data_IF_949059207967
#
_entry.id   IF_949059207967
#
_cell.length_a   1.000
_cell.length_b   1.000
_cell.length_c   1.000
_cell.angle_alpha   90.00
_cell.angle_beta   90.00
_cell.angle_gamma   90.00
#
_symmetry.space_group_name_H-M   'P 1'
#
loop_
_entity.id
_entity.type
_entity.pdbx_description
1 polymer ?
#
# COMPACT_ATOMS: atom_id res chain seq x y z
N UNK A 1 -25.21 -9.79 20.81
CA UNK A 1 -24.51 -9.04 22.03
C UNK A 1 -23.29 -9.96 22.42
N UNK A 2 -21.98 -9.96 21.81
CA UNK A 2 -20.88 -10.26 22.83
C UNK A 2 -19.49 -9.72 21.80
N UNK A 3 -19.32 -9.09 22.92
CA UNK A 3 -17.99 -8.52 22.77
C UNK A 3 -16.84 -9.69 22.95
N UNK A 4 -16.04 -9.31 22.15
CA UNK A 4 -14.85 -10.14 22.10
C UNK A 4 -13.10 -9.25 22.16
N UNK A 5 -13.23 -8.60 23.31
CA UNK A 5 -11.93 -7.94 23.49
C UNK A 5 -10.59 -8.79 23.55
N UNK A 6 -9.52 -8.21 23.85
CA UNK A 6 -8.58 -8.84 23.77
C UNK A 6 -7.45 -9.36 23.37
N UNK A 7 -5.95 -9.32 23.00
CA UNK A 7 -5.19 -9.68 23.89
C UNK A 7 -4.06 -8.56 23.02
N UNK A 8 -3.62 -7.12 23.67
CA UNK A 8 -2.33 -6.75 23.41
C UNK A 8 -1.11 -7.15 24.43
N UNK A 9 -0.35 -8.35 24.35
CA UNK A 9 1.05 -8.65 24.84
C UNK A 9 2.24 -7.73 24.89
N UNK A 10 2.45 -6.87 25.72
CA UNK A 10 3.35 -5.85 25.83
C UNK A 10 4.43 -6.64 26.35
N UNK A 11 5.67 -6.84 25.87
CA UNK A 11 6.68 -7.56 26.32
C UNK A 11 8.09 -6.15 26.04
N UNK A 12 8.37 -5.83 27.29
CA UNK A 12 9.43 -5.03 27.16
C UNK A 12 10.92 -5.58 26.93
N UNK A 13 12.10 -5.07 26.65
CA UNK A 13 13.68 -5.72 26.50
C UNK A 13 13.96 -4.28 26.35
N UNK A 14 14.75 -3.49 27.11
CA UNK A 14 15.42 -2.29 27.07
C UNK A 14 16.97 -2.54 26.42
N UNK A 15 17.44 -1.54 25.65
CA UNK A 15 18.75 -1.06 25.49
C UNK A 15 19.17 0.12 25.72
N UNK A 16 19.90 0.21 26.73
CA UNK A 16 20.84 1.71 27.26
C UNK A 16 22.14 1.34 25.91
N UNK A 17 22.38 2.70 25.14
CA UNK A 17 22.94 3.27 24.60
C UNK A 17 23.44 4.83 24.77
N UNK A 18 24.26 5.38 25.42
CA UNK A 18 25.04 6.43 25.14
C UNK A 18 25.91 6.74 23.96
N UNK A 19 25.69 8.08 23.63
CA UNK A 19 26.71 8.49 22.22
C UNK A 19 26.68 10.04 22.26
N UNK A 20 27.56 10.28 21.99
CA UNK A 20 27.83 11.80 22.46
C UNK A 20 28.79 12.62 21.18
N UNK A 21 28.38 13.59 20.92
CA UNK A 21 29.09 15.09 20.03
C UNK A 21 28.35 15.42 18.94
N UNK A 22 28.03 16.72 19.38
CA UNK A 22 28.91 18.29 19.24
C UNK A 22 29.67 17.82 17.89
N UNK A 23 29.38 19.96 17.60
CA UNK A 23 29.93 20.69 17.01
C UNK A 23 29.24 20.96 15.58
N UNK A 24 28.89 22.34 15.14
CA UNK A 24 29.32 23.82 15.50
C UNK A 24 29.53 24.39 14.35
N UNK A 25 29.02 25.63 14.21
CA UNK A 25 29.82 26.79 13.10
C UNK A 25 29.27 26.80 11.81
N UNK A 26 28.81 28.21 11.42
CA UNK A 26 29.55 28.94 10.40
C UNK A 26 28.01 29.44 9.36
N UNK A 27 28.65 30.91 9.20
CA UNK A 27 27.77 31.92 8.32
C UNK A 27 28.37 31.83 7.55
N UNK A 28 27.84 32.53 5.84
CA UNK A 28 28.35 32.97 5.27
C UNK A 28 27.29 33.13 4.02
N UNK A 29 27.02 34.66 3.59
CA UNK A 29 26.01 34.84 2.85
C UNK A 29 26.62 35.27 1.62
N UNK A 30 25.93 34.90 0.81
CA UNK A 30 26.27 35.04 -0.75
C UNK A 30 24.93 35.63 -1.54
N UNK A 31 25.03 36.47 -2.01
CA UNK A 31 23.79 37.03 -2.89
C UNK A 31 24.20 37.16 -4.13
N UNK A 32 23.65 35.99 -4.97
CA UNK A 32 23.25 35.73 -6.40
C UNK A 32 22.18 35.49 -7.36
N UNK A 33 21.89 36.98 -8.03
CA UNK A 33 20.83 37.18 -8.83
C UNK A 33 20.52 36.15 -9.57
N UNK A 34 19.10 35.23 -10.16
CA UNK A 34 18.20 35.28 -11.00
C UNK A 34 18.93 34.01 -12.15
N UNK A 35 18.12 32.90 -11.32
CA UNK A 35 17.92 31.83 -12.22
C UNK A 35 16.76 31.37 -11.33
N UNK A 36 15.50 31.00 -11.78
CA UNK A 36 14.20 30.25 -10.96
C UNK A 36 14.87 28.72 -11.05
N UNK A 37 15.61 28.62 -10.18
CA UNK A 37 15.80 26.95 -9.50
C UNK A 37 14.10 26.12 -9.98
N UNK A 38 13.94 25.24 -10.78
CA UNK A 38 12.84 24.79 -10.98
C UNK A 38 12.67 24.04 -8.80
N UNK A 39 11.15 24.68 -8.43
CA UNK A 39 11.23 24.31 -6.98
C UNK A 39 11.90 22.66 -7.19
N UNK A 40 12.47 22.84 -5.85
CA UNK A 40 13.03 21.25 -5.62
C UNK A 40 11.92 20.46 -5.81
N UNK A 41 12.21 19.11 -6.36
CA UNK A 41 11.16 18.18 -6.49
C UNK A 41 10.87 17.84 -4.72
N UNK A 42 9.54 17.47 -4.24
CA UNK A 42 9.70 17.71 -3.35
C UNK A 42 10.22 16.48 -2.56
N UNK A 43 11.24 16.88 -1.71
CA UNK A 43 12.01 15.45 -1.01
C UNK A 43 11.06 14.58 0.13
N UNK A 44 11.27 13.43 -0.31
CA UNK A 44 10.42 12.16 0.15
C UNK A 44 10.08 12.93 1.92
N UNK A 45 8.61 12.76 1.76
CA UNK A 45 8.26 12.07 3.12
C UNK A 45 8.56 10.57 3.48
N UNK A 46 9.44 10.33 4.01
CA UNK A 46 9.50 9.05 4.43
C UNK A 46 8.60 8.51 5.86
N UNK A 47 8.18 9.88 6.78
CA UNK A 47 6.86 9.51 7.62
C UNK A 47 5.85 9.07 6.92
N UNK A 48 5.75 8.89 5.43
CA UNK A 48 4.40 8.65 4.92
C UNK A 48 4.55 7.08 4.54
N UNK A 49 5.42 6.05 4.28
CA UNK A 49 5.76 5.00 4.01
C UNK A 49 5.78 4.18 4.89
N UNK A 50 4.80 2.95 4.92
CA UNK A 50 4.25 2.39 5.91
C UNK A 50 3.24 1.26 5.22
N UNK A 51 3.26 -0.03 5.89
CA UNK A 51 1.70 -0.20 6.02
C UNK A 51 0.78 0.26 6.89
N UNK A 52 -0.51 0.05 6.43
CA UNK A 52 -1.82 1.31 7.58
C UNK A 52 -2.89 0.33 7.24
N UNK A 53 -3.18 0.77 8.67
CA UNK A 53 -4.58 0.05 9.10
C UNK A 53 -5.53 1.02 9.92
N UNK A 54 -6.63 0.94 9.37
CA UNK A 54 -7.61 2.02 9.94
C UNK A 54 -8.97 2.20 9.38
N UNK A 55 -9.56 3.32 8.98
CA UNK A 55 -10.84 3.51 8.43
C UNK A 55 -10.75 4.65 7.43
N UNK A 56 -11.77 4.68 6.57
CA UNK A 56 -12.50 5.62 5.81
C UNK A 56 -13.65 5.84 6.41
N UNK A 57 -13.85 7.80 6.88
CA UNK A 57 -15.83 7.79 6.87
C UNK A 57 -15.67 8.69 6.05
N UNK A 58 -17.32 8.56 5.28
CA UNK A 58 -17.97 9.79 4.20
C UNK A 58 -18.98 10.41 5.29
N UNK A 59 -18.73 11.40 4.66
CA UNK A 59 -19.84 12.44 4.99
C UNK A 59 -21.13 12.22 4.18
N UNK A 60 -21.37 11.22 2.74
CA UNK A 60 -22.48 10.92 2.21
C UNK A 60 -22.76 9.70 2.71
N UNK A 61 -23.50 8.93 2.83
CA UNK A 61 -23.98 7.92 3.71
C UNK A 61 -23.85 7.15 2.48
N UNK A 62 -22.87 5.82 2.10
CA UNK A 62 -23.02 4.93 1.13
C UNK A 62 -22.00 5.26 0.02
N UNK A 63 -21.43 6.64 0.14
CA UNK A 63 -20.91 6.68 -1.18
C UNK A 63 -18.83 6.26 -1.51
N UNK A 64 -18.50 5.99 -0.26
CA UNK A 64 -17.25 5.72 0.10
C UNK A 64 -17.03 3.83 1.23
N UNK A 65 -18.33 3.39 1.39
CA UNK A 65 -19.33 2.57 2.03
C UNK A 65 -20.35 1.94 1.74
N UNK A 66 -20.69 0.54 2.11
CA UNK A 66 -21.89 0.19 2.05
C UNK A 66 -23.24 0.82 2.29
N UNK A 67 -24.41 0.94 1.63
CA UNK A 67 -25.31 1.63 1.78
C UNK A 67 -25.82 1.53 3.73
N UNK A 68 -26.00 3.32 3.89
CA UNK A 68 -26.37 3.08 5.36
C UNK A 68 -25.03 3.09 5.90
N UNK A 69 -24.24 3.03 5.84
CA UNK A 69 -22.61 2.93 6.41
C UNK A 69 -21.79 4.29 6.12
N UNK A 70 -21.19 4.75 7.12
CA UNK A 70 -20.60 6.07 7.26
C UNK A 70 -18.63 5.26 7.55
N UNK A 71 -18.59 4.41 7.87
CA UNK A 71 -17.43 4.21 8.35
C UNK A 71 -16.66 2.70 7.81
N UNK A 72 -15.92 2.22 6.87
CA UNK A 72 -15.54 1.22 6.54
C UNK A 72 -13.64 0.76 6.82
N UNK A 73 -13.64 -0.48 7.35
CA UNK A 73 -12.07 -0.83 7.12
C UNK A 73 -11.60 -0.88 5.72
N UNK A 74 -10.24 0.25 6.37
CA UNK A 74 -9.32 0.16 5.16
C UNK A 74 -7.49 -0.37 5.38
N UNK A 75 -6.97 -0.82 4.57
CA UNK A 75 -5.66 -0.92 4.54
C UNK A 75 -4.79 -0.51 3.85
N UNK A 76 -3.88 0.46 3.77
CA UNK A 76 -3.11 0.79 3.09
C UNK A 76 -1.36 1.11 2.95
N UNK A 77 -1.12 0.66 1.47
CA UNK A 77 0.85 0.47 1.58
C UNK A 77 1.68 2.14 1.05
N UNK A 78 2.28 2.62 1.58
CA UNK A 78 3.03 3.76 1.15
C UNK A 78 4.46 2.90 1.33
N UNK A 79 4.76 3.20 -0.33
CA UNK A 79 6.40 2.50 -0.09
C UNK A 79 6.95 3.79 -0.23
N UNK A 80 8.71 3.42 -0.31
CA UNK A 80 9.22 4.30 -0.08
C UNK A 80 9.83 5.58 -1.49
N UNK A 81 8.96 4.82 -2.75
CA UNK A 81 9.34 5.63 -3.68
C UNK A 81 7.74 6.56 -3.91
N UNK A 82 7.10 6.73 -2.65
CA UNK A 82 5.47 7.10 -2.56
C UNK A 82 4.72 6.64 -3.60
N UNK A 83 4.33 5.19 -4.13
CA UNK A 83 3.28 5.17 -4.70
C UNK A 83 2.07 4.08 -3.20
N UNK A 84 1.02 5.03 -3.80
CA UNK A 84 0.36 5.05 -2.83
C UNK A 84 -0.81 3.49 -3.30
N UNK A 85 -1.09 2.52 -2.47
CA UNK A 85 -2.23 1.83 -2.26
C UNK A 85 -2.85 1.64 -1.62
N UNK A 86 -4.12 2.11 -1.20
CA UNK A 86 -5.23 1.55 -0.47
C UNK A 86 -6.38 0.87 -0.80
N UNK A 87 -6.80 0.14 0.27
CA UNK A 87 -7.71 -0.78 -0.20
C UNK A 87 -9.12 -0.82 1.00
N UNK A 88 -9.89 -0.60 -0.06
CA UNK A 88 -11.36 -0.81 1.25
C UNK A 88 -11.76 -2.13 1.64
N UNK A 89 -11.92 -2.72 3.09
CA UNK A 89 -12.22 -3.98 3.01
C UNK A 89 -13.79 -4.19 2.47
N UNK A 90 -14.35 -3.12 3.00
CA UNK A 90 -15.79 -3.54 3.09
C UNK A 90 -16.30 -3.22 1.51
N UNK A 91 -16.10 -2.11 0.78
CA UNK A 91 -16.30 -2.32 -0.73
C UNK A 91 -15.70 -3.05 -2.05
N UNK A 92 -14.12 -3.48 -1.28
CA UNK A 92 -13.26 -3.90 -2.19
C UNK A 92 -12.66 -3.07 -2.98
N UNK A 93 -13.11 -1.21 -3.42
CA UNK A 93 -12.53 -0.62 -3.94
C UNK A 93 -10.98 -0.83 -3.56
N UNK A 94 -10.29 -0.32 -4.90
CA UNK A 94 -8.86 -0.40 -4.46
C UNK A 94 -8.18 1.64 -4.99
N UNK A 95 -7.62 2.17 -4.38
CA UNK A 95 -6.87 3.38 -4.28
C UNK A 95 -5.67 3.51 -4.83
N UNK A 96 -5.20 3.97 -6.45
CA UNK A 96 -3.54 4.25 -6.66
C UNK A 96 -3.61 5.95 -6.85
N UNK A 97 -2.00 6.23 -6.38
CA UNK A 97 -1.86 7.33 -6.33
C UNK A 97 -0.20 7.20 -6.23
N UNK A 98 -0.06 8.69 -5.91
CA UNK A 98 1.48 9.11 -5.61
C UNK A 98 1.59 10.02 -4.53
N UNK A 99 2.60 9.54 -3.17
CA UNK A 99 2.32 11.05 -2.19
C UNK A 99 3.08 12.00 -2.66
N UNK A 100 2.50 13.33 -2.46
CA UNK A 100 3.36 14.25 -2.28
C UNK A 100 3.60 14.87 -0.97
N UNK A 101 4.74 15.04 -0.48
CA UNK A 101 4.72 15.77 0.68
C UNK A 101 6.09 16.35 1.00
N UNK A 102 6.18 17.17 2.41
CA UNK A 102 7.31 17.82 3.23
C UNK A 102 7.27 17.73 4.80
N UNK A 103 8.09 17.13 5.22
CA UNK A 103 8.00 17.08 6.35
C UNK A 103 6.79 15.97 7.21
N UNK A 104 5.72 16.79 7.76
CA UNK A 104 4.66 15.59 8.19
C UNK A 104 3.02 16.31 7.52
N UNK A 105 3.06 16.99 5.90
CA UNK A 105 2.09 16.88 5.31
C UNK A 105 2.83 16.22 4.35
N UNK A 106 1.42 15.66 3.92
CA UNK A 106 1.29 14.47 2.86
C UNK A 106 -0.39 15.33 1.72
N UNK A 107 0.23 15.18 0.62
CA UNK A 107 -0.87 15.18 -0.26
C UNK A 107 -1.29 14.34 -1.43
N UNK A 108 -2.21 13.61 -2.42
CA UNK A 108 -2.12 12.99 -3.32
C UNK A 108 -3.07 12.80 -4.00
N UNK A 109 -3.18 12.66 -5.20
CA UNK A 109 -4.44 12.42 -6.11
C UNK A 109 -4.19 11.03 -6.45
N UNK A 110 -5.79 10.57 -6.08
CA UNK A 110 -5.90 9.38 -6.07
C UNK A 110 -6.80 8.74 -7.16
N UNK A 111 -7.15 7.94 -7.75
CA UNK A 111 -7.95 7.42 -8.79
C UNK A 111 -8.85 5.89 -8.35
N UNK A 112 -9.28 6.12 -8.13
CA UNK A 112 -10.45 4.92 -7.54
C UNK A 112 -10.76 3.94 -8.61
N UNK A 113 -10.72 2.75 -8.19
CA UNK A 113 -10.83 2.02 -8.78
C UNK A 113 -12.47 0.69 -8.16
N UNK A 114 -13.36 0.91 -8.18
CA UNK A 114 -14.38 0.65 -7.60
C UNK A 114 -14.38 -1.04 -8.38
N UNK A 115 -15.04 -1.97 -7.05
CA UNK A 115 -15.29 -3.24 -7.55
C UNK A 115 -16.09 -3.73 -8.50
N UNK A 116 -15.48 -4.37 -10.03
CA UNK A 116 -16.13 -4.73 -11.63
C UNK A 116 -15.10 -3.57 -12.31
N UNK A 117 -15.06 -4.89 -13.18
CA UNK A 117 -13.90 -4.18 -14.34
C UNK A 117 -14.40 -3.28 -15.18
N UNK A 118 -13.18 -2.13 -15.11
CA UNK A 118 -13.51 -1.26 -16.63
C UNK A 118 -14.50 0.13 -15.91
N UNK A 119 -14.67 0.48 -14.34
CA UNK A 119 -15.26 1.40 -13.32
C UNK A 119 -13.60 2.11 -13.02
N UNK A 120 -13.38 3.58 -13.37
CA UNK A 120 -12.42 4.59 -12.45
C UNK A 120 -13.48 5.78 -11.46
N UNK A 121 -13.24 5.57 -10.84
CA UNK A 121 -14.37 7.09 -10.49
C UNK A 121 -12.92 7.97 -10.17
N UNK A 122 -13.68 9.29 -11.00
CA UNK A 122 -12.46 10.97 -11.41
C UNK A 122 -11.63 10.62 -9.81
N UNK A 123 -10.35 11.28 -10.15
CA UNK A 123 -9.66 11.39 -9.31
C UNK A 123 -10.33 12.53 -7.89
N UNK A 124 -9.68 11.73 -6.95
CA UNK A 124 -10.13 12.31 -5.31
C UNK A 124 -8.81 13.10 -5.17
N UNK A 125 -8.65 14.22 -4.56
CA UNK A 125 -7.74 15.04 -3.96
C UNK A 125 -7.47 14.48 -2.28
N UNK A 126 -6.62 13.79 -1.74
CA UNK A 126 -6.48 12.83 -0.21
C UNK A 126 -5.47 14.56 0.19
N UNK A 127 -5.24 14.72 1.21
CA UNK A 127 -4.48 15.83 2.30
C UNK A 127 -4.30 15.55 3.80
N UNK A 128 -3.67 15.85 4.17
CA UNK A 128 -2.89 15.50 5.92
C UNK A 128 -1.87 15.39 6.29
N UNK A 129 -1.82 14.40 7.36
CA UNK A 129 -0.67 14.80 8.01
C UNK A 129 -0.12 13.15 8.49
N UNK A 130 1.32 12.86 8.60
CA UNK A 130 1.54 11.87 9.67
C UNK A 130 1.55 12.63 11.02
N UNK A 131 1.35 11.54 11.95
CA UNK A 131 2.06 12.01 13.49
C UNK A 131 3.17 10.85 14.02
N UNK A 132 4.78 11.04 13.66
CA UNK A 132 5.34 10.19 14.66
C UNK A 132 5.88 10.71 15.97
N UNK A 133 5.32 11.80 15.99
CA UNK A 133 5.78 12.46 17.76
C UNK A 133 6.11 11.66 18.55
N UNK A 134 5.29 10.71 18.91
CA UNK A 134 5.46 9.72 19.96
C UNK A 134 5.96 8.64 19.65
N UNK A 135 7.21 8.27 20.32
CA UNK A 135 7.47 6.97 19.83
C UNK A 135 6.88 5.67 20.55
N UNK A 136 6.50 6.21 22.03
CA UNK A 136 5.63 5.23 22.55
C UNK A 136 4.50 4.71 22.04
N UNK A 137 3.72 5.67 20.77
CA UNK A 137 2.25 5.19 20.15
C UNK A 137 2.65 4.71 18.88
N UNK A 138 2.09 3.81 18.08
CA UNK A 138 2.04 3.74 17.13
C UNK A 138 1.87 5.02 16.02
N UNK A 139 2.98 5.13 15.01
CA UNK A 139 2.52 6.80 13.95
C UNK A 139 1.34 6.54 13.32
N UNK A 140 0.42 7.35 13.44
CA UNK A 140 -0.80 7.89 12.80
C UNK A 140 -1.07 8.70 11.26
N UNK A 141 -1.82 8.50 9.95
CA UNK A 141 -1.72 8.85 9.36
C UNK A 141 -3.43 9.50 9.29
N UNK A 142 -3.78 10.87 8.93
CA UNK A 142 -4.81 11.42 9.05
C UNK A 142 -5.21 11.91 8.01
N UNK A 143 -5.83 12.07 7.09
CA UNK A 143 -6.05 12.39 5.87
C UNK A 143 -7.62 12.96 5.90
N UNK A 144 -7.68 14.12 4.92
CA UNK A 144 -8.93 14.48 3.96
C UNK A 144 -9.05 14.09 3.00
N UNK A 145 -10.27 13.34 2.16
CA UNK A 145 -10.71 13.48 0.91
C UNK A 145 -11.59 14.53 0.01
N UNK A 146 -11.52 14.75 -0.86
CA UNK A 146 -12.67 15.39 -1.52
C UNK A 146 -12.20 14.76 -3.38
N UNK A 147 -13.58 15.03 -3.99
CA UNK A 147 -13.58 14.57 -5.19
C UNK A 147 -15.05 13.31 -5.22
N UNK A 148 -15.22 13.44 -6.70
CA UNK A 148 -16.25 12.81 -7.27
C UNK A 148 -17.96 12.81 -5.97
N UNK A 149 -18.12 14.12 -5.87
CA UNK A 149 -19.72 14.25 -5.11
C UNK A 149 -19.38 13.84 -3.39
N UNK A 150 -18.16 13.46 -2.95
CA UNK A 150 -18.16 13.42 -1.61
C UNK A 150 -17.15 14.04 -1.05
N UNK A 151 -16.88 14.04 0.53
CA UNK A 151 -15.54 14.22 1.11
C UNK A 151 -16.11 13.59 2.43
N UNK A 152 -14.93 13.84 3.20
CA UNK A 152 -14.40 12.65 4.40
C UNK A 152 -12.95 12.52 4.61
N UNK A 153 -12.95 11.42 5.69
CA UNK A 153 -11.79 11.15 6.47
C UNK A 153 -11.19 10.10 6.26
N UNK A 154 -9.73 9.82 6.33
CA UNK A 154 -8.76 8.58 6.15
C UNK A 154 -7.89 8.54 7.65
N UNK A 155 -8.37 7.87 8.49
CA UNK A 155 -7.54 7.71 9.87
C UNK A 155 -7.13 6.43 9.95
N UNK A 156 -5.67 6.30 10.02
CA UNK A 156 -4.83 5.08 9.74
C UNK A 156 -3.89 4.85 10.84
N UNK A 157 -3.50 3.47 11.14
CA UNK A 157 -2.37 3.22 12.45
C UNK A 157 -1.26 2.31 11.61
N UNK A 158 -0.46 2.75 11.77
CA UNK A 158 0.96 2.39 11.03
C UNK A 158 1.28 0.86 11.71
N UNK A 159 1.55 -0.30 11.15
CA UNK A 159 1.68 -1.49 11.08
C UNK A 159 3.21 -1.70 11.25
N UNK A 160 4.45 -1.79 12.48
CA UNK A 160 5.62 -1.69 12.33
C UNK A 160 6.02 -3.58 12.90
N UNK A 161 4.55 -4.03 12.70
CA UNK A 161 5.15 -5.58 12.72
C UNK A 161 4.93 -6.02 11.28
N UNK A 162 4.47 -5.62 10.47
CA UNK A 162 4.02 -5.59 8.96
C UNK A 162 4.95 -5.74 7.76
N UNK A 163 4.93 -3.94 8.16
CA UNK A 163 6.00 -2.98 7.53
C UNK A 163 7.57 -3.09 7.52
N UNK A 164 8.12 -3.33 9.24
CA UNK A 164 9.73 -3.34 9.21
C UNK A 164 10.34 -4.32 8.86
N UNK A 165 9.76 -5.34 8.45
CA UNK A 165 10.28 -7.07 8.24
C UNK A 165 10.99 -6.97 7.23
N UNK A 166 12.85 -7.67 7.26
CA UNK A 166 13.11 -7.25 6.09
C UNK A 166 12.52 -8.15 4.96
N UNK A 167 12.65 -7.55 3.67
CA UNK A 167 12.36 -8.18 2.09
C UNK A 167 13.19 -8.78 1.79
N UNK A 168 13.03 -10.27 1.46
CA UNK A 168 14.07 -11.38 0.55
C UNK A 168 13.30 -11.64 -0.68
N UNK A 169 13.39 -11.91 -1.83
CA UNK A 169 12.75 -12.61 -3.00
C UNK A 169 12.69 -14.09 -2.58
N UNK A 170 13.96 -15.21 -1.81
CA UNK A 170 13.40 -15.85 -1.39
C UNK A 170 12.30 -16.38 -0.37
N UNK A 171 11.57 -15.07 0.29
CA UNK A 171 10.60 -15.44 1.24
C UNK A 171 9.43 -15.35 -0.05
N UNK A 172 9.34 -15.20 -1.29
CA UNK A 172 8.38 -15.06 -2.39
C UNK A 172 8.53 -16.17 -2.95
N UNK A 173 9.24 -16.85 -3.04
CA UNK A 173 9.87 -17.98 -4.26
C UNK A 173 8.95 -19.10 -3.77
N UNK A 174 7.71 -18.81 -3.98
CA UNK A 174 7.19 -20.35 -3.27
C UNK A 174 5.70 -20.06 -4.79
N UNK A 175 4.88 -21.29 -5.22
CA UNK A 175 3.76 -21.43 -5.68
C UNK A 175 2.47 -21.08 -4.36
N UNK A 176 1.98 -20.18 -4.69
CA UNK A 176 0.76 -19.74 -3.83
C UNK A 176 -0.34 -19.47 -4.23
N UNK A 177 -1.68 -19.96 -4.04
CA UNK A 177 -3.17 -20.51 -4.45
C UNK A 177 -3.51 -19.74 -3.53
N UNK A 178 -5.16 -19.78 -4.24
CA UNK A 178 -6.45 -19.86 -3.18
C UNK A 178 -7.13 -20.77 -4.28
N UNK A 179 -8.49 -21.06 -3.90
CA UNK A 179 -9.24 -22.38 -4.68
C UNK A 179 -9.36 -21.92 -6.14
N UNK A 180 -8.86 -20.80 -6.38
CA UNK A 180 -9.33 -20.15 -7.68
C UNK A 180 -8.23 -19.50 -8.69
N UNK A 181 -7.23 -19.35 -7.66
CA UNK A 181 -6.21 -18.90 -8.37
C UNK A 181 -4.46 -19.25 -8.07
N UNK A 182 -3.08 -19.38 -8.96
CA UNK A 182 -2.28 -19.78 -9.03
C UNK A 182 -1.09 -19.20 -9.20
N UNK A 183 0.03 -18.61 -8.45
CA UNK A 183 1.06 -17.76 -8.32
C UNK A 183 2.05 -18.62 -8.50
N UNK A 184 2.71 -18.94 -9.15
CA UNK A 184 4.23 -19.20 -9.03
C UNK A 184 5.24 -18.20 -9.31
N UNK A 185 6.31 -17.81 -7.95
CA UNK A 185 7.30 -16.57 -7.88
C UNK A 185 9.00 -17.44 -7.66
N UNK A 186 9.58 -17.40 -9.12
CA UNK A 186 10.94 -17.64 -8.99
C UNK A 186 11.66 -16.26 -8.86
N UNK A 187 12.86 -16.73 -7.74
CA UNK A 187 13.92 -16.28 -7.37
C UNK A 187 15.12 -16.51 -9.01
N UNK A 188 15.26 -14.46 -9.49
CA UNK A 188 16.09 -15.06 -10.71
C UNK A 188 17.45 -14.26 -10.04
N UNK A 189 17.70 -13.76 -8.64
CA UNK A 189 19.02 -13.07 -8.25
C UNK A 189 18.55 -12.18 -8.00
N UNK A 190 19.93 -10.73 -7.49
CA UNK A 190 19.26 -9.20 -7.93
C UNK A 190 18.34 -8.50 -7.23
N UNK A 191 17.54 -9.03 -6.17
CA UNK A 191 17.17 -8.66 -5.61
C UNK A 191 15.15 -8.66 -6.36
N UNK A 192 15.46 -9.57 -7.30
CA UNK A 192 14.06 -9.47 -8.21
C UNK A 192 13.85 -11.40 -8.23
N UNK A 193 12.47 -11.21 -8.53
CA UNK A 193 12.21 -12.50 -9.01
C UNK A 193 10.98 -12.58 -10.23
N UNK A 194 10.94 -13.53 -10.99
CA UNK A 194 9.95 -13.78 -12.09
C UNK A 194 8.51 -14.04 -11.67
N UNK A 195 7.34 -13.47 -11.80
CA UNK A 195 5.96 -14.26 -11.83
C UNK A 195 5.22 -14.89 -12.91
N UNK A 196 5.20 -16.37 -12.57
CA UNK A 196 3.99 -17.06 -13.58
C UNK A 196 2.94 -17.24 -12.88
N UNK A 197 1.54 -17.48 -13.48
CA UNK A 197 0.20 -18.26 -12.41
C UNK A 197 -0.70 -18.01 -13.48
N UNK A 198 -1.69 -18.17 -13.09
CA UNK A 198 -3.08 -17.83 -13.41
C UNK A 198 -4.48 -16.84 -12.60
N UNK A 199 -4.91 -15.99 -13.09
CA UNK A 199 -5.97 -15.62 -12.31
C UNK A 199 -7.53 -15.93 -12.51
N UNK A 200 -8.51 -15.66 -11.70
CA UNK A 200 -10.21 -15.93 -12.30
C UNK A 200 -10.68 -14.98 -11.48
N UNK A 201 -11.01 -13.75 -12.09
CA UNK A 201 -11.86 -12.49 -11.61
C UNK A 201 -13.03 -12.38 -11.74
N UNK A 202 -14.27 -13.44 -11.94
CA UNK A 202 -15.43 -14.22 -12.22
C UNK A 202 -15.19 -15.88 -12.41
N UNK A 203 -15.62 -16.48 -11.53
CA UNK A 203 -15.57 -17.86 -12.04
C UNK A 203 -17.13 -18.09 -12.53
N UNK A 204 -18.09 -17.46 -12.79
CA UNK A 204 -19.28 -17.38 -13.54
C UNK A 204 -19.07 -17.39 -14.95
N UNK A 205 -18.10 -16.64 -15.68
CA UNK A 205 -17.54 -16.28 -16.61
C UNK A 205 -16.62 -16.86 -17.12
N UNK A 206 -16.81 -18.18 -18.15
CA UNK A 206 -15.42 -19.22 -18.40
C UNK A 206 -14.22 -17.69 -19.18
N UNK A 207 -14.47 -17.07 -19.95
CA UNK A 207 -13.72 -15.91 -20.18
C UNK A 207 -12.69 -15.27 -19.66
N UNK A 208 -12.99 -14.77 -17.91
CA UNK A 208 -12.77 -14.89 -16.64
C UNK A 208 -11.99 -15.51 -15.85
N UNK A 209 -11.97 -16.55 -16.06
CA UNK A 209 -11.66 -17.55 -15.24
C UNK A 209 -9.70 -17.98 -16.15
N UNK A 210 -8.81 -18.64 -15.32
CA UNK A 210 -7.65 -18.89 -15.66
C UNK A 210 -7.05 -18.07 -16.83
N UNK A 211 -7.04 -16.69 -16.29
CA UNK A 211 -6.45 -15.45 -16.80
C UNK A 211 -4.75 -15.93 -17.11
N UNK A 212 -3.79 -16.12 -17.90
CA UNK A 212 -2.56 -16.50 -17.96
C UNK A 212 -2.05 -15.12 -17.10
N UNK A 213 -1.49 -15.09 -16.39
CA UNK A 213 -0.27 -13.89 -15.22
C UNK A 213 1.13 -14.20 -15.42
N UNK A 214 1.73 -13.19 -16.32
CA UNK A 214 3.52 -13.17 -16.11
C UNK A 214 3.77 -12.00 -15.84
N UNK A 215 5.22 -11.90 -15.32
CA UNK A 215 5.18 -10.53 -14.41
C UNK A 215 6.57 -10.58 -13.73
N UNK A 216 6.76 -9.59 -13.18
CA UNK A 216 8.36 -9.69 -11.94
C UNK A 216 7.49 -8.99 -10.68
N UNK A 217 8.71 -9.03 -9.41
CA UNK A 217 8.68 -8.95 -8.35
C UNK A 217 9.95 -7.90 -8.05
N UNK A 218 10.42 -6.96 -7.30
CA UNK A 218 11.40 -6.48 -6.97
C UNK A 218 11.27 -5.75 -5.33
N UNK A 219 12.60 -5.86 -5.25
CA UNK A 219 12.60 -5.30 -4.06
C UNK A 219 13.12 -4.13 -3.73
N UNK A 220 11.97 -2.90 -3.18
CA UNK A 220 12.48 -1.40 -2.81
C UNK A 220 13.32 -1.21 -2.25
N UNK A 221 13.28 -1.70 -1.09
CA UNK A 221 13.96 -1.69 0.12
C UNK A 221 14.42 -3.05 0.96
N UNK A 222 15.25 -3.10 1.13
CA UNK A 222 15.64 -4.15 1.79
C UNK A 222 15.17 -4.45 3.19
N UNK A 223 14.86 -3.20 4.00
CA UNK A 223 14.80 -2.86 4.98
C UNK A 223 13.13 -2.90 5.54
N UNK A 224 12.23 -3.16 4.22
CA UNK A 224 10.78 -3.11 4.50
C UNK A 224 9.90 -4.16 3.57
N UNK A 225 8.76 -4.46 4.38
CA UNK A 225 8.33 -5.79 3.55
C UNK A 225 6.96 -5.04 2.47
N UNK A 226 7.49 -4.46 1.36
CA UNK A 226 7.07 -4.02 0.45
C UNK A 226 8.14 -4.51 -0.78
N UNK A 227 7.26 -4.99 -1.90
CA UNK A 227 7.71 -5.11 -3.47
C UNK A 227 7.22 -4.40 -4.46
N UNK A 228 7.63 -3.52 -5.31
CA UNK A 228 7.60 -3.41 -6.46
C UNK A 228 6.93 -4.82 -6.96
N UNK A 229 5.29 -4.60 -8.03
CA UNK A 229 5.27 -5.74 -8.53
C UNK A 229 5.04 -4.76 -9.83
N UNK A 230 5.31 -5.45 -11.16
CA UNK A 230 4.53 -5.59 -12.22
C UNK A 230 4.03 -7.20 -12.64
N UNK A 231 2.61 -6.89 -13.58
CA UNK A 231 2.43 -7.98 -14.25
C UNK A 231 1.76 -7.69 -15.36
N UNK A 232 1.44 -8.65 -16.35
CA UNK A 232 0.99 -8.82 -17.21
C UNK A 232 -0.36 -9.94 -17.75
N UNK A 233 -1.39 -9.29 -17.83
CA UNK A 233 -2.65 -10.27 -17.76
C UNK A 233 -3.09 -10.58 -19.31
N UNK A 234 -3.10 -11.43 -19.69
CA UNK A 234 -3.64 -11.78 -21.42
C UNK A 234 -5.04 -13.29 -21.44
N UNK A 235 -5.51 -12.76 -22.50
CA UNK A 235 -6.54 -13.85 -22.84
C UNK A 235 -7.60 -14.08 -22.20
N UNK A 236 -8.03 -12.57 -20.98
CA UNK A 236 -9.29 -12.08 -20.53
C UNK A 236 -9.65 -10.70 -20.92
N UNK A 237 -10.16 -10.21 -21.67
CA UNK A 237 -11.18 -9.71 -22.80
C UNK A 237 -10.61 -8.16 -22.03
N UNK A 238 -11.31 -8.04 -21.03
CA UNK A 238 -11.62 -6.40 -20.53
C UNK A 238 -10.20 -6.88 -19.88
N UNK A 239 -9.39 -7.56 -18.86
CA UNK A 239 -8.87 -7.51 -18.31
C UNK A 239 -7.00 -7.80 -18.52
N UNK A 240 -7.03 -7.84 -20.20
CA UNK A 240 -6.22 -7.82 -20.65
C UNK A 240 -5.12 -6.66 -20.46
N UNK A 241 -3.93 -6.72 -20.42
CA UNK A 241 -2.91 -5.03 -20.03
C UNK A 241 -1.27 -5.45 -19.05
N UNK A 242 -1.39 -4.79 -18.71
CA UNK A 242 -0.32 -4.46 -17.88
C UNK A 242 -0.42 -3.39 -16.74
N UNK A 243 -0.32 -4.07 -15.19
CA UNK A 243 -0.24 -3.59 -14.27
C UNK A 243 0.84 -3.63 -13.53
N UNK A 244 0.75 -1.92 -12.51
CA UNK A 244 1.63 -1.97 -11.54
C UNK A 244 1.22 -1.71 -10.53
N UNK A 245 1.78 -2.07 -9.46
CA UNK A 245 2.27 -1.61 -7.50
C UNK A 245 3.06 -2.30 -7.18
N UNK A 246 2.27 -2.46 -5.66
CA UNK A 246 2.74 -3.04 -4.53
C UNK A 246 2.43 -4.18 -4.33
N UNK A 247 3.54 -5.26 -3.54
CA UNK A 247 2.61 -6.23 -2.69
C UNK A 247 3.96 -6.09 -1.05
N UNK A 248 2.60 -7.09 -0.41
CA UNK A 248 3.35 -7.26 0.63
C UNK A 248 3.30 -8.85 1.31
N UNK A 249 3.87 -9.45 2.11
CA UNK A 249 3.90 -10.66 3.14
C UNK A 249 3.07 -10.20 4.36
N UNK A 250 2.12 -11.44 4.38
CA UNK A 250 1.73 -10.86 5.68
C UNK A 250 1.39 -12.74 6.28
N UNK A 251 0.95 -12.92 8.02
CA UNK A 251 1.11 -14.22 8.51
C UNK A 251 -0.21 -14.13 9.23
N UNK A 252 -0.93 -15.23 9.44
CA UNK A 252 -2.25 -15.10 10.19
C UNK A 252 -2.33 -15.27 11.20
N UNK A 253 -1.35 -15.38 11.97
CA UNK A 253 -1.18 -15.92 13.79
C UNK A 253 0.18 -15.31 14.25
N UNK A 254 0.73 -15.79 13.89
CA UNK A 254 2.53 -15.94 14.17
C UNK A 254 3.47 -15.76 12.99
N UNK A 255 4.56 -14.72 13.10
CA UNK A 255 5.77 -14.47 12.35
C UNK A 255 5.92 -16.34 10.92
N UNK A 256 6.11 -15.60 9.49
CA UNK A 256 6.27 -17.13 9.20
C UNK A 256 4.97 -17.64 9.17
N UNK A 257 4.04 -17.92 9.65
CA UNK A 257 2.66 -19.01 9.53
C UNK A 257 1.63 -18.44 8.29
N UNK A 258 1.24 -20.10 8.06
CA UNK A 258 0.47 -19.27 6.88
C UNK A 258 0.30 -18.40 5.95
N UNK A 259 1.77 -18.22 5.43
CA UNK A 259 1.69 -17.27 4.91
C UNK A 259 0.99 -16.71 3.46
N UNK A 260 0.52 -15.48 3.81
CA UNK A 260 -0.09 -14.81 2.73
C UNK A 260 0.56 -13.68 2.03
N UNK A 261 0.43 -13.51 0.99
CA UNK A 261 1.20 -12.45 -0.46
C UNK A 261 -0.05 -11.53 -0.90
N UNK A 262 -0.51 -10.46 -0.51
CA UNK A 262 -1.54 -9.31 -1.07
C UNK A 262 -0.56 -8.56 -2.20
N UNK A 263 -1.53 -8.45 -2.92
CA UNK A 263 -0.89 -7.69 -4.86
C UNK A 263 -2.03 -6.57 -4.31
N UNK A 264 -1.72 -5.74 -5.30
CA UNK A 264 -2.70 -4.21 -4.97
C UNK A 264 -1.41 -3.45 -6.34
N UNK A 265 -2.49 -3.93 -7.58
CA UNK A 265 -1.87 -3.61 -8.72
C UNK A 265 -2.92 -2.80 -9.76
N UNK A 266 -3.08 -1.84 -10.36
CA UNK A 266 -3.60 -1.34 -11.42
C UNK A 266 -3.19 -0.97 -12.64
N UNK A 267 -3.77 -0.77 -13.49
CA UNK A 267 -3.27 0.14 -14.53
C UNK A 267 -4.62 1.48 -15.04
N UNK A 268 -4.60 2.11 -16.44
CA UNK A 268 -5.39 3.19 -16.67
C UNK A 268 -6.80 3.02 -16.54
N UNK A 269 -7.11 1.90 -16.52
CA UNK A 269 -8.36 1.09 -16.50
C UNK A 269 -9.10 0.35 -15.59
N UNK A 270 -8.21 -0.37 -14.80
CA UNK A 270 -8.85 -1.45 -13.76
C UNK A 270 -7.65 -1.85 -12.31
N UNK A 271 -8.23 -2.08 -11.34
CA UNK A 271 -7.37 -2.53 -10.73
C UNK A 271 -7.23 -3.68 -9.87
N UNK A 272 -6.28 -5.02 -9.43
CA UNK A 272 -6.50 -6.18 -9.15
C UNK A 272 -5.76 -6.28 -7.83
N UNK A 273 -6.48 -7.05 -6.94
CA UNK A 273 -6.31 -7.33 -5.71
C UNK A 273 -6.40 -8.40 -5.50
N UNK A 274 -5.40 -9.35 -4.92
CA UNK A 274 -5.02 -10.58 -5.06
C UNK A 274 -4.67 -11.08 -4.03
N UNK A 275 -5.03 -11.90 -3.00
CA UNK A 275 -4.54 -12.33 -1.90
C UNK A 275 -4.19 -13.94 -1.53
N UNK A 276 -3.17 -14.55 -2.09
CA UNK A 276 -2.64 -16.29 -1.84
C UNK A 276 -1.96 -16.45 -1.12
N UNK A 277 -2.29 -17.95 -0.88
CA UNK A 277 -1.60 -18.74 0.27
C UNK A 277 -0.28 -19.23 0.10
N UNK A 278 0.52 -19.77 1.49
CA UNK A 278 1.30 -20.91 1.16
C UNK A 278 1.42 -22.05 2.22
#
# INVERSE_FOLDING_TARGET
MKKISSVISLLCLGFIWAGCGSGGGGGGGGTTTGASNPAPAPTLTESASGIWIGTVESTVAGSACEQGVKQCDMVGIVDENNVLRFYNVTTRDQYSGTVYGSGKTISSTITIYPVGAGSTIAAVQITGSVDDTNINIPKTMTLQYSGAGDTGSINLIYDPALYERQSLISYLSYTWNNSSDTLSITDNGNKSGTLNGTMTFDSSNPLYTDCPLTGSVTIIDDNFNVYAVDITISSCDVFDGSYQGLTSLSDLVQANDNMKITFYVSNSGAAIMAQLTR
#
